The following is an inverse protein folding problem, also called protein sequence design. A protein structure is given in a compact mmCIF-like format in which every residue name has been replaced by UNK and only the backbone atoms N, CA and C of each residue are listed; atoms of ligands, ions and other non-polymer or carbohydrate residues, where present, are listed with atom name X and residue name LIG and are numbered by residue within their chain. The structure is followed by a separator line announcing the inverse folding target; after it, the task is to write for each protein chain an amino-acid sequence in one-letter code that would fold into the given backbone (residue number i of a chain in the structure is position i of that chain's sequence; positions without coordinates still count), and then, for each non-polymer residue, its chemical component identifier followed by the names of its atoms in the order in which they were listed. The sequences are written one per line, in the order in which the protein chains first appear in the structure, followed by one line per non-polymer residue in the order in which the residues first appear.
data_IF_982298042784
#
_entry.id   IF_982298042784
#
_cell.length_a   1.000
_cell.length_b   1.000
_cell.length_c   1.000
_cell.angle_alpha   90.00
_cell.angle_beta   90.00
_cell.angle_gamma   90.00
#
_symmetry.space_group_name_H-M   'P 1'
#
loop_
_entity.id
_entity.type
_entity.pdbx_description
1 polymer ?
#
# COMPACT_ATOMS: atom_id res chain seq x y z
N UNK A 1 5.85 21.80 -6.34
CA UNK A 1 4.79 21.74 -6.34
C UNK A 1 4.13 20.65 -6.79
N UNK A 2 2.97 20.03 -6.25
CA UNK A 2 3.09 19.11 -7.27
C UNK A 2 1.27 19.43 -8.30
N UNK A 3 1.25 19.12 -9.43
CA UNK A 3 0.59 19.21 -10.48
C UNK A 3 -0.98 18.34 -10.30
N UNK A 4 -1.59 19.07 -9.75
CA UNK A 4 -2.75 18.46 -9.41
C UNK A 4 -3.53 18.90 -10.59
N UNK A 5 -3.62 18.11 -11.38
CA UNK A 5 -4.21 17.87 -12.83
C UNK A 5 -6.10 17.18 -12.74
N UNK A 6 -7.28 18.00 -12.85
CA UNK A 6 -8.28 17.68 -12.40
C UNK A 6 -9.36 16.16 -12.89
N UNK A 7 -8.40 15.58 -13.59
CA UNK A 7 -8.57 14.20 -13.68
C UNK A 7 -8.30 12.99 -13.23
N UNK A 8 -7.14 13.98 -12.23
CA UNK A 8 -6.55 12.51 -11.70
C UNK A 8 -7.02 12.04 -10.45
N UNK A 9 -6.93 10.35 -10.28
CA UNK A 9 -7.33 10.07 -8.71
C UNK A 9 -6.82 10.97 -7.45
N UNK A 10 -7.59 11.07 -6.46
CA UNK A 10 -6.64 11.30 -5.11
C UNK A 10 -7.14 10.71 -4.14
N UNK A 11 -6.37 10.40 -3.00
CA UNK A 11 -6.46 9.98 -1.74
C UNK A 11 -7.01 11.03 -0.84
N UNK A 12 -8.03 10.73 -0.16
CA UNK A 12 -8.49 11.72 0.99
C UNK A 12 -8.46 11.28 2.43
N UNK A 13 -8.10 11.82 3.40
CA UNK A 13 -8.44 11.28 4.76
C UNK A 13 -10.02 11.38 5.24
N UNK A 14 -10.05 9.51 5.68
CA UNK A 14 -11.71 9.25 6.02
C UNK A 14 -11.34 8.64 7.37
N UNK A 15 -12.95 8.87 8.49
CA UNK A 15 -12.85 8.83 9.54
C UNK A 15 -12.77 7.03 9.76
N UNK A 16 -13.45 6.31 8.78
CA UNK A 16 -14.08 4.86 8.99
C UNK A 16 -13.08 4.22 8.05
N UNK A 17 -12.36 4.61 6.82
CA UNK A 17 -11.92 3.55 5.81
C UNK A 17 -10.69 3.94 6.37
N UNK A 18 -10.13 5.69 6.89
CA UNK A 18 -8.57 5.62 7.20
C UNK A 18 -8.62 7.14 5.51
N UNK A 19 -8.11 5.95 4.28
CA UNK A 19 -8.02 7.17 2.96
C UNK A 19 -9.54 6.15 2.29
N UNK A 20 -9.91 7.43 1.50
CA UNK A 20 -10.96 7.43 0.75
C UNK A 20 -10.85 7.75 -1.07
N UNK A 21 -10.72 7.01 -1.94
CA UNK A 21 -10.71 7.50 -3.42
C UNK A 21 -11.52 8.32 -3.99
N UNK A 22 -11.51 9.39 -4.58
CA UNK A 22 -11.87 10.66 -5.45
C UNK A 22 -11.21 11.13 -6.23
N UNK A 23 -12.00 12.10 -7.38
CA UNK A 23 -11.24 12.84 -8.19
C UNK A 23 -11.48 14.33 -7.78
N UNK A 24 -10.46 15.03 -8.19
CA UNK A 24 -10.79 16.71 -7.76
C UNK A 24 -11.59 16.98 -8.75
N UNK A 25 -13.02 17.46 -8.39
CA UNK A 25 -13.77 18.55 -8.79
C UNK A 25 -13.57 20.03 -9.18
N UNK A 26 -12.87 20.45 -7.95
CA UNK A 26 -12.66 22.62 -7.63
C UNK A 26 -11.44 22.27 -7.26
N UNK A 27 -10.99 23.55 -7.18
CA UNK A 27 -9.25 23.70 -6.74
C UNK A 27 -9.24 25.35 -6.49
N UNK A 28 -9.68 25.58 -5.03
CA UNK A 28 -9.61 27.15 -4.46
C UNK A 28 -8.43 27.62 -4.45
N UNK A 29 -8.16 28.69 -3.74
CA UNK A 29 -7.12 29.15 -3.11
C UNK A 29 -6.25 27.79 -1.78
N UNK A 30 -7.05 27.49 -0.61
CA UNK A 30 -6.31 26.62 0.09
C UNK A 30 -7.02 25.51 0.58
N UNK A 31 -8.01 25.29 -0.45
CA UNK A 31 -8.71 24.00 -0.30
C UNK A 31 -9.11 23.21 -1.70
N UNK A 32 -9.48 22.05 -1.87
CA UNK A 32 -9.81 21.17 -2.72
C UNK A 32 -11.29 20.47 -2.78
N UNK A 33 -12.05 20.89 -3.58
CA UNK A 33 -13.39 19.67 -3.99
C UNK A 33 -12.78 18.95 -4.27
N UNK A 34 -13.45 17.47 -3.61
CA UNK A 34 -13.14 15.63 -4.03
C UNK A 34 -14.49 14.86 -4.11
N UNK A 35 -14.72 14.40 -5.29
CA UNK A 35 -15.98 13.47 -5.56
C UNK A 35 -15.47 12.52 -4.89
N UNK A 36 -15.83 11.83 -4.29
CA UNK A 36 -15.84 10.52 -3.89
C UNK A 36 -16.35 9.58 -4.88
N UNK A 37 -15.44 8.46 -5.37
CA UNK A 37 -15.62 7.63 -6.12
C UNK A 37 -17.08 6.69 -6.28
N UNK A 38 -17.30 6.88 -4.88
CA UNK A 38 -18.45 5.72 -4.26
C UNK A 38 -19.78 6.83 -4.39
N UNK A 39 -19.83 7.70 -4.77
CA UNK A 39 -20.95 8.49 -5.40
C UNK A 39 -21.31 9.02 -4.44
N UNK A 40 -20.52 9.20 -3.03
CA UNK A 40 -20.67 10.07 -2.01
C UNK A 40 -20.82 11.80 -2.45
N UNK A 41 -21.05 12.77 -1.10
CA UNK A 41 -21.05 13.71 -1.24
C UNK A 41 -19.85 14.22 -1.77
N UNK A 42 -19.74 15.59 -2.45
CA UNK A 42 -18.62 16.07 -2.53
C UNK A 42 -17.97 16.51 -1.10
N UNK A 43 -16.83 16.80 -1.29
CA UNK A 43 -16.14 16.98 0.21
C UNK A 43 -14.84 18.00 -0.21
N UNK A 44 -14.87 19.37 0.70
CA UNK A 44 -13.63 20.24 0.60
C UNK A 44 -12.84 19.94 1.75
N UNK A 45 -12.06 20.12 1.42
CA UNK A 45 -10.40 19.33 2.20
C UNK A 45 -9.71 20.08 2.04
N UNK A 46 -8.79 20.50 2.99
CA UNK A 46 -7.15 21.50 3.03
C UNK A 46 -6.84 20.65 2.22
N UNK A 47 -5.73 21.75 1.35
CA UNK A 47 -4.73 20.89 -0.07
C UNK A 47 -3.77 19.93 0.88
N UNK A 48 -3.15 20.20 1.87
CA UNK A 48 -2.05 19.36 2.50
C UNK A 48 -3.20 17.76 3.35
N UNK A 49 -4.57 17.97 2.74
CA UNK A 49 -5.25 16.43 3.43
C UNK A 49 -5.08 15.70 1.95
N UNK A 50 -4.94 16.11 0.70
CA UNK A 50 -4.61 15.54 -0.25
C UNK A 50 -3.28 14.98 -1.01
N UNK A 51 -3.65 13.63 -1.01
CA UNK A 51 -2.77 12.49 -1.76
C UNK A 51 -2.60 12.17 -3.02
N UNK A 52 -1.42 12.01 -3.42
CA UNK A 52 -1.28 11.58 -5.09
C UNK A 52 -1.97 10.38 -5.09
N UNK A 53 -2.69 9.51 -5.62
CA UNK A 53 -3.22 7.91 -6.04
C UNK A 53 -3.00 7.74 -7.35
N UNK A 54 -3.22 6.38 -7.71
CA UNK A 54 -2.99 5.60 -8.93
C UNK A 54 -4.22 4.96 -9.14
N UNK A 55 -4.36 4.54 -10.11
CA UNK A 55 -6.17 4.06 -10.95
C UNK A 55 -5.89 2.81 -11.00
N UNK A 56 -4.72 2.32 -10.98
CA UNK A 56 -4.53 0.69 -10.95
C UNK A 56 -4.41 -0.20 -9.33
N UNK A 57 -5.23 -1.25 -10.37
CA UNK A 57 -5.87 -2.55 -9.26
C UNK A 57 -4.54 -3.42 -8.80
N UNK A 58 -3.68 -3.20 -8.78
CA UNK A 58 -1.88 -3.65 -8.60
C UNK A 58 -2.09 -3.54 -7.29
N UNK A 59 -1.46 -5.05 -6.50
CA UNK A 59 -0.33 -4.94 -5.24
C UNK A 59 0.75 -4.94 -5.42
N UNK A 60 1.72 -4.34 -4.89
CA UNK A 60 3.13 -4.74 -5.04
C UNK A 60 4.01 -5.32 -3.54
N UNK A 61 4.65 -6.11 -3.79
CA UNK A 61 5.46 -6.80 -3.14
C UNK A 61 6.43 -5.69 -1.76
N UNK A 62 7.06 -4.95 -2.42
CA UNK A 62 7.88 -3.69 -2.13
C UNK A 62 6.60 -2.78 -2.27
N UNK A 63 6.53 -1.46 -0.88
CA UNK A 63 6.10 -0.44 -1.12
C UNK A 63 6.95 0.47 -1.69
N UNK A 64 8.15 0.31 -1.89
CA UNK A 64 9.21 1.58 -2.57
C UNK A 64 9.17 1.19 -4.06
N UNK A 65 8.65 0.61 -4.22
CA UNK A 65 7.80 0.00 -6.19
C UNK A 65 6.61 0.96 -6.05
N UNK A 66 6.19 1.58 -5.54
CA UNK A 66 4.47 2.15 -5.74
C UNK A 66 4.73 3.30 -6.25
N UNK A 67 4.26 3.93 -7.26
CA UNK A 67 3.92 4.97 -8.12
C UNK A 67 4.38 5.98 -7.08
N UNK A 68 3.18 6.18 -6.05
CA UNK A 68 3.63 7.30 -5.31
C UNK A 68 3.69 6.71 -3.83
N UNK A 69 4.09 7.06 -2.88
CA UNK A 69 4.76 6.64 -1.75
C UNK A 69 4.05 7.70 -1.21
N UNK A 70 2.91 7.24 -0.35
CA UNK A 70 2.29 8.10 0.87
C UNK A 70 1.30 7.05 1.57
N UNK A 71 0.95 7.96 2.78
CA UNK A 71 0.19 7.13 4.15
C UNK A 71 -0.64 6.32 3.15
N UNK A 72 -1.85 6.86 2.46
CA UNK A 72 -2.48 6.56 1.66
C UNK A 72 -2.17 5.34 0.31
N UNK A 73 -1.25 5.47 0.32
CA UNK A 73 -1.32 4.27 -1.17
C UNK A 73 -0.31 3.07 -0.45
N UNK A 74 0.60 3.33 0.67
CA UNK A 74 1.15 2.40 1.47
C UNK A 74 -0.25 1.88 2.18
N UNK A 75 -0.99 2.29 2.64
CA UNK A 75 -2.09 1.65 3.58
C UNK A 75 -3.16 0.90 2.58
N UNK A 76 -3.67 1.37 1.40
CA UNK A 76 -4.09 0.73 0.35
C UNK A 76 -3.63 -0.55 0.38
N UNK A 77 -2.07 -0.64 -0.07
CA UNK A 77 -1.29 -1.85 -0.70
C UNK A 77 -1.35 -2.65 0.16
N UNK A 78 -1.07 -2.63 1.34
CA UNK A 78 -1.17 -3.34 2.68
C UNK A 78 -2.51 -4.00 3.21
N UNK A 79 -3.64 -3.14 2.65
CA UNK A 79 -5.26 -3.37 2.62
C UNK A 79 -5.66 -4.74 1.82
N UNK A 80 -5.00 -4.24 0.16
CA UNK A 80 -5.29 -5.35 -0.65
C UNK A 80 -4.02 -7.18 -0.51
N UNK A 81 -2.91 -6.30 -0.17
CA UNK A 81 -2.18 -7.52 0.17
C UNK A 81 -2.64 -8.53 1.38
N UNK A 82 -3.48 -8.08 2.43
CA UNK A 82 -4.11 -8.58 3.26
C UNK A 82 -5.32 -9.30 3.27
N UNK A 83 -5.83 -9.10 2.64
CA UNK A 83 -7.11 -9.25 1.80
C UNK A 83 -6.82 -10.57 0.68
N UNK A 84 -5.89 -10.85 0.27
CA UNK A 84 -5.40 -12.20 -0.44
C UNK A 84 -4.70 -12.68 0.30
N UNK A 85 -4.48 -12.56 1.69
CA UNK A 85 -3.95 -13.50 2.56
C UNK A 85 -2.04 -13.37 2.59
N UNK A 86 -1.85 -12.26 2.00
CA UNK A 86 -0.59 -11.85 2.00
C UNK A 86 -0.11 -10.72 3.18
N UNK A 87 0.39 -11.53 3.87
CA UNK A 87 0.44 -11.06 5.27
C UNK A 87 1.47 -10.11 5.35
N UNK A 88 2.65 -10.26 4.31
CA UNK A 88 4.05 -9.70 4.39
C UNK A 88 4.31 -8.58 3.37
N UNK A 89 4.90 -7.96 3.71
CA UNK A 89 5.24 -6.62 2.48
C UNK A 89 6.49 -5.78 3.10
N UNK A 90 7.38 -5.80 2.21
CA UNK A 90 8.30 -5.08 2.22
C UNK A 90 8.54 -3.73 1.94
N UNK A 91 9.47 -2.88 2.68
CA UNK A 91 9.50 -1.60 2.99
C UNK A 91 10.93 -1.01 2.91
N UNK A 92 11.96 -1.04 1.18
CA UNK A 92 13.08 -1.49 1.24
C UNK A 92 13.61 -2.87 1.73
N UNK A 93 14.50 -2.39 2.86
CA UNK A 93 15.30 -3.45 3.80
C UNK A 93 14.15 -3.96 4.98
N UNK A 94 13.06 -3.31 5.29
CA UNK A 94 12.28 -3.38 6.19
C UNK A 94 10.59 -4.57 5.63
N UNK A 95 10.81 -5.36 6.87
CA UNK A 95 9.27 -6.40 6.26
C UNK A 95 8.42 -5.60 7.44
N UNK A 96 7.65 -5.11 6.84
CA UNK A 96 5.80 -5.13 7.43
C UNK A 96 5.02 -6.39 7.45
N UNK A 97 4.75 -6.60 8.69
CA UNK A 97 3.66 -7.87 8.90
C UNK A 97 2.18 -7.44 9.65
N UNK A 98 1.34 -8.10 9.07
CA UNK A 98 0.08 -7.89 9.53
C UNK A 98 -0.71 -9.11 9.93
N UNK A 99 -0.59 -9.29 11.01
CA UNK A 99 -1.37 -10.46 11.78
C UNK A 99 -2.44 -11.16 11.36
N UNK A 100 -2.43 -12.15 10.56
CA UNK A 100 -4.16 -12.57 9.97
C UNK A 100 -4.90 -13.00 10.59
N UNK A 101 -5.00 -13.07 12.11
CA UNK A 101 -5.81 -13.90 13.18
C UNK A 101 -6.57 -15.32 12.86
N UNK A 102 -5.98 -15.86 11.80
CA UNK A 102 -5.96 -17.31 11.01
C UNK A 102 -4.84 -18.00 10.64
N UNK A 103 -5.35 -19.79 10.25
CA UNK A 103 -4.35 -20.31 10.01
C UNK A 103 -3.74 -20.24 8.58
N UNK A 104 -2.64 -19.20 8.23
CA UNK A 104 -2.10 -19.68 6.51
C UNK A 104 -1.70 -20.86 6.51
N UNK A 105 -2.18 -21.66 6.04
CA UNK A 105 -2.07 -23.15 5.85
C UNK A 105 -0.80 -23.21 4.89
N UNK A 106 0.86 -23.75 5.02
CA UNK A 106 1.74 -24.23 4.58
C UNK A 106 2.63 -22.79 4.03
N UNK A 107 2.45 -21.46 4.96
CA UNK A 107 3.09 -20.25 4.89
C UNK A 107 4.42 -20.75 5.69
N UNK A 108 4.47 -21.53 6.80
CA UNK A 108 5.68 -21.87 7.67
C UNK A 108 6.01 -23.26 7.23
N UNK A 109 5.99 -24.03 5.95
CA UNK A 109 6.57 -25.31 6.12
C UNK A 109 7.72 -25.33 5.94
N UNK A 110 9.02 -26.46 5.86
CA UNK A 110 10.12 -26.88 5.63
C UNK A 110 10.42 -26.36 4.25
N UNK A 111 9.43 -26.69 3.25
CA UNK A 111 9.64 -26.90 2.15
C UNK A 111 9.26 -25.38 1.19
N UNK A 112 8.34 -24.44 2.05
CA UNK A 112 8.62 -23.67 1.80
C UNK A 112 9.61 -22.75 2.02
N UNK A 113 10.62 -22.73 3.39
CA UNK A 113 11.91 -22.05 4.07
C UNK A 113 12.95 -22.97 3.05
N UNK A 114 12.71 -23.70 2.41
CA UNK A 114 14.24 -24.05 1.71
C UNK A 114 14.26 -23.31 0.40
N UNK A 115 12.88 -22.82 -0.33
CA UNK A 115 12.57 -22.25 -1.56
C UNK A 115 13.68 -20.75 -1.20
N UNK A 116 13.81 -20.03 0.20
CA UNK A 116 14.46 -18.93 0.14
C UNK A 116 16.17 -19.11 0.57
N UNK A 117 16.49 -20.60 0.65
CA UNK A 117 18.23 -20.46 0.85
C UNK A 117 19.03 -20.16 -0.05
N UNK A 118 19.85 -19.24 0.38
CA UNK A 118 20.60 -18.79 -0.63
C UNK A 118 19.90 -17.58 -1.63
N UNK A 119 18.66 -17.11 -1.69
CA UNK A 119 18.35 -16.08 -2.51
C UNK A 119 18.63 -14.48 -1.67
N UNK A 120 18.71 -13.68 -2.76
CA UNK A 120 19.32 -12.33 -2.42
C UNK A 120 17.81 -11.94 -1.84
N UNK A 121 17.83 -10.20 -0.88
CA UNK A 121 16.21 -9.81 -1.07
C UNK A 121 15.53 -9.41 -2.09
N UNK A 122 14.59 -9.45 -2.31
CA UNK A 122 13.27 -9.24 -3.43
C UNK A 122 13.15 -10.17 -4.39
N UNK A 123 13.94 -10.98 -4.30
CA UNK A 123 13.78 -12.26 -5.72
C UNK A 123 13.12 -13.25 -5.20
N UNK A 124 12.39 -13.17 -3.73
CA UNK A 124 11.37 -14.43 -3.61
C UNK A 124 10.75 -13.30 -3.00
N UNK A 125 9.02 -13.58 -2.92
CA UNK A 125 8.33 -12.89 -2.03
C UNK A 125 8.26 -12.17 -0.83
N UNK A 126 7.56 -11.24 -0.44
CA UNK A 126 7.95 -10.51 1.04
C UNK A 126 7.71 -11.89 2.43
N UNK A 127 8.69 -12.28 3.03
CA UNK A 127 8.42 -13.50 3.92
C UNK A 127 9.42 -13.06 5.15
N UNK A 128 9.14 -13.41 6.34
CA UNK A 128 10.19 -13.94 7.47
C UNK A 128 11.25 -14.63 7.31
N UNK A 129 10.87 -15.71 6.38
CA UNK A 129 12.24 -16.56 5.74
C UNK A 129 13.34 -15.44 5.16
N UNK A 130 13.01 -14.84 4.06
CA UNK A 130 13.74 -13.96 3.17
C UNK A 130 14.75 -13.05 4.20
N UNK A 131 13.71 -12.72 5.38
CA UNK A 131 15.06 -11.60 6.26
C UNK A 131 15.81 -12.34 7.18
N UNK A 132 15.27 -14.02 7.25
CA UNK A 132 16.48 -14.64 8.20
C UNK A 132 17.47 -15.17 7.65
N UNK A 133 17.05 -15.50 6.26
CA UNK A 133 18.25 -15.85 5.35
C UNK A 133 19.34 -14.59 5.43
N UNK A 134 18.56 -13.74 4.88
CA UNK A 134 20.28 -12.63 5.03
C UNK A 134 20.74 -12.53 5.43
N UNK A 135 20.24 -12.59 7.37
CA UNK A 135 20.66 -12.00 8.45
C UNK A 135 21.75 -13.45 8.61
N UNK A 136 21.53 -14.07 8.33
CA UNK A 136 22.66 -15.61 8.91
C UNK A 136 23.43 -15.93 7.60
N UNK A 137 22.77 -15.32 6.10
CA UNK A 137 24.03 -15.73 5.32
C UNK A 137 25.09 -14.16 4.33
N UNK A 138 24.44 -13.55 5.25
CA UNK A 138 24.92 -11.91 4.48
C UNK A 138 25.73 -11.30 5.74
#
# INVERSE_FOLDING_TARGET
MITLNGNKPVWIRDNEHGFIIGKISDIGSDNVTVQPNDNGKKLVVPYDSVFQAEEYDKDADDNCALMYLNEATLLNNLRRRYKKDMIYTYVANILIAINPYKDLRGVYSVDNMKRFNGKSLGVMPPHVFAIGMIYFYG
#
